data_IF_435944725233
#
_entry.id   IF_435944725233
#
_cell.length_a   1.000
_cell.length_b   1.000
_cell.length_c   1.000
_cell.angle_alpha   90.00
_cell.angle_beta   90.00
_cell.angle_gamma   90.00
#
_symmetry.space_group_name_H-M   'P 1'
#
loop_
_entity.id
_entity.type
_entity.pdbx_description
1 polymer ?
#
# COMPACT_ATOMS: atom_id res chain seq x y z
N UNK A 1 -5.01 15.36 29.24
CA UNK A 1 -6.53 14.79 28.65
C UNK A 1 -6.53 13.53 27.63
N UNK A 2 -6.64 12.26 27.93
CA UNK A 2 -5.77 11.65 26.80
C UNK A 2 -7.78 11.96 25.79
N UNK A 3 -6.43 12.14 24.09
CA UNK A 3 -7.47 12.12 22.91
C UNK A 3 -7.41 10.87 22.27
N UNK A 4 -8.55 10.68 21.30
CA UNK A 4 -8.79 9.59 20.54
C UNK A 4 -9.41 10.14 19.31
N UNK A 5 -9.38 11.78 19.33
CA UNK A 5 -10.05 12.11 17.36
C UNK A 5 -8.40 12.35 16.60
N UNK A 6 -8.91 11.00 15.65
CA UNK A 6 -7.84 11.74 14.85
C UNK A 6 -7.71 13.27 13.85
N UNK A 7 -6.73 13.57 13.85
CA UNK A 7 -6.10 14.73 13.62
C UNK A 7 -6.76 15.29 12.13
N UNK A 8 -7.29 16.08 11.40
CA UNK A 8 -8.00 16.53 10.07
C UNK A 8 -6.81 16.17 8.63
N UNK A 9 -5.26 16.22 9.11
CA UNK A 9 -4.65 15.68 8.37
C UNK A 9 -4.80 14.12 7.99
N UNK A 10 -4.80 13.64 9.26
CA UNK A 10 -4.96 12.00 9.50
C UNK A 10 -6.46 11.54 8.52
N UNK A 11 -7.20 12.59 9.03
CA UNK A 11 -8.75 11.89 8.47
C UNK A 11 -8.55 12.52 6.84
N UNK A 12 -7.65 13.66 6.32
CA UNK A 12 -7.75 13.59 5.12
C UNK A 12 -7.04 12.79 4.09
N UNK A 13 -5.83 12.11 4.55
CA UNK A 13 -5.24 11.07 4.00
C UNK A 13 -5.85 9.46 4.32
N UNK A 14 -6.71 9.16 5.05
CA UNK A 14 -7.80 8.18 5.45
C UNK A 14 -9.02 8.18 4.57
N UNK A 15 -9.23 9.84 4.04
CA UNK A 15 -10.25 9.87 2.99
C UNK A 15 -9.99 9.92 1.71
N UNK A 16 -8.25 10.23 0.77
CA UNK A 16 -7.84 9.61 0.14
C UNK A 16 -7.50 8.40 -0.17
N UNK A 17 -6.72 7.66 0.92
CA UNK A 17 -6.89 5.83 0.62
C UNK A 17 -8.19 5.67 0.22
N UNK A 18 -9.40 5.82 0.81
CA UNK A 18 -10.88 5.41 0.81
C UNK A 18 -11.09 5.37 -0.83
N UNK A 19 -11.12 6.65 -0.86
CA UNK A 19 -11.10 7.14 -2.72
C UNK A 19 -10.50 6.25 -3.58
N UNK A 20 -9.65 6.01 -3.49
CA UNK A 20 -8.04 5.13 -4.41
C UNK A 20 -8.79 3.89 -4.38
N UNK A 21 -8.46 2.98 -3.33
CA UNK A 21 -9.37 2.07 -3.02
C UNK A 21 -10.36 1.72 -3.79
N UNK A 22 -11.92 2.54 -3.95
CA UNK A 22 -13.25 2.60 -4.26
C UNK A 22 -13.13 2.72 -5.89
N UNK A 23 -11.37 3.33 -6.28
CA UNK A 23 -12.00 3.70 -7.43
C UNK A 23 -11.37 2.15 -8.03
N UNK A 24 -10.17 1.61 -7.59
CA UNK A 24 -9.21 0.17 -7.53
C UNK A 24 -10.49 -0.60 -7.46
N UNK A 25 -11.85 -0.73 -6.88
CA UNK A 25 -12.37 -1.62 -6.53
C UNK A 25 -13.41 -2.34 -8.00
N UNK A 26 -13.01 -1.54 -9.28
CA UNK A 26 -13.65 -1.23 -10.43
C UNK A 26 -13.49 -2.38 -11.22
N UNK A 27 -11.99 -2.89 -10.86
CA UNK A 27 -11.45 -3.54 -11.32
C UNK A 27 -11.28 -4.84 -10.84
N UNK A 28 -11.54 -5.22 -9.26
CA UNK A 28 -11.48 -6.59 -9.15
C UNK A 28 -12.26 -7.50 -9.19
N UNK A 29 -13.40 -7.29 -9.99
CA UNK A 29 -14.20 -8.33 -10.47
C UNK A 29 -13.42 -9.39 -11.74
N UNK A 30 -13.19 -8.16 -12.32
CA UNK A 30 -12.37 -8.72 -13.91
C UNK A 30 -10.92 -9.67 -13.38
N UNK A 31 -10.33 -9.37 -12.15
CA UNK A 31 -9.03 -10.58 -12.00
C UNK A 31 -9.67 -10.97 -10.67
N UNK A 32 -10.66 -11.23 -10.32
CA UNK A 32 -11.14 -12.35 -9.55
C UNK A 32 -11.53 -13.47 -10.91
N UNK A 33 -12.25 -12.78 -11.98
CA UNK A 33 -13.00 -14.22 -12.96
C UNK A 33 -12.11 -14.36 -13.88
N UNK A 34 -10.63 -13.88 -13.54
CA UNK A 34 -9.50 -13.93 -14.86
C UNK A 34 -8.64 -14.04 -13.75
N UNK A 35 -8.05 -14.86 -13.15
CA UNK A 35 -7.29 -15.16 -11.61
C UNK A 35 -5.53 -15.23 -12.94
N UNK A 36 -5.87 -15.91 -14.01
CA UNK A 36 -4.37 -16.36 -14.84
C UNK A 36 -4.12 -14.73 -15.39
N UNK A 37 -4.57 -13.48 -14.95
CA UNK A 37 -4.13 -12.27 -15.43
C UNK A 37 -3.85 -11.85 -14.27
N UNK A 38 -2.54 -10.86 -14.50
CA UNK A 38 -1.59 -10.12 -13.58
C UNK A 38 -2.17 -8.16 -13.88
N UNK A 39 -3.13 -7.66 -12.95
CA UNK A 39 -2.82 -6.68 -12.85
C UNK A 39 -1.85 -5.66 -13.39
N UNK A 40 -2.12 -4.44 -14.17
CA UNK A 40 -1.00 -3.45 -14.41
C UNK A 40 -0.31 -3.15 -13.13
N UNK A 41 1.39 -2.73 -13.24
CA UNK A 41 1.88 -2.24 -12.28
C UNK A 41 0.94 -0.53 -11.75
N UNK A 42 0.73 0.03 -12.80
CA UNK A 42 -0.02 1.17 -12.12
C UNK A 42 -1.60 0.87 -13.31
N UNK A 43 -2.72 1.33 -12.23
CA UNK A 43 -4.10 1.78 -12.83
C UNK A 43 -3.71 2.39 -13.94
N UNK A 44 -5.03 2.66 -14.48
CA UNK A 44 -5.27 3.88 -15.65
C UNK A 44 -5.60 5.60 -15.07
N UNK A 45 -5.99 5.37 -13.48
CA UNK A 45 -6.29 6.81 -12.54
C UNK A 45 -5.29 7.13 -12.04
N UNK A 46 -4.19 6.33 -12.05
CA UNK A 46 -2.91 6.26 -10.93
C UNK A 46 -2.52 7.40 -10.73
N UNK A 47 -2.16 8.24 -12.13
CA UNK A 47 -1.61 9.89 -12.05
C UNK A 47 -2.30 11.32 -11.80
N UNK A 48 -3.67 10.99 -11.24
CA UNK A 48 -5.23 12.01 -11.00
C UNK A 48 -5.00 11.39 -9.88
N UNK A 49 -4.03 11.13 -8.98
CA UNK A 49 -3.82 10.79 -6.86
C UNK A 49 -3.38 10.54 -6.82
N UNK A 50 -2.55 11.74 -5.59
CA UNK A 50 -1.71 11.65 -4.75
C UNK A 50 -0.73 10.21 -4.35
N UNK A 51 0.42 10.60 -4.64
CA UNK A 51 1.23 9.36 -3.91
C UNK A 51 1.16 9.35 -2.11
N UNK A 52 0.56 8.26 -1.88
CA UNK A 52 0.46 7.93 -0.27
C UNK A 52 1.49 8.10 0.60
N UNK A 53 2.50 7.77 -0.11
CA UNK A 53 4.00 7.46 0.77
C UNK A 53 4.12 9.24 1.57
N UNK A 54 4.02 9.82 -0.20
CA UNK A 54 4.32 11.54 0.26
C UNK A 54 3.13 12.23 1.03
N UNK A 55 2.13 11.68 0.86
CA UNK A 55 0.79 12.05 2.41
C UNK A 55 1.18 11.69 3.71
N UNK A 56 2.19 10.58 3.64
CA UNK A 56 2.10 9.62 5.16
C UNK A 56 3.82 10.64 5.40
N UNK A 57 4.44 11.18 4.68
CA UNK A 57 5.51 11.90 5.30
C UNK A 57 5.13 13.45 5.69
N UNK A 58 3.85 13.66 5.70
CA UNK A 58 3.19 15.13 6.32
C UNK A 58 2.55 14.57 7.55
N UNK A 59 2.71 13.05 7.62
CA UNK A 59 2.24 13.18 9.49
C UNK A 59 3.31 14.17 10.68
N UNK A 60 2.82 14.75 11.40
CA UNK A 60 3.34 15.75 12.27
C UNK A 60 3.30 15.22 13.64
N UNK A 61 3.88 15.71 14.68
CA UNK A 61 3.66 15.01 16.14
C UNK A 61 2.59 14.85 16.96
N UNK A 62 1.18 15.51 16.65
CA UNK A 62 -0.16 15.67 16.79
C UNK A 62 -0.50 14.34 16.18
N UNK A 63 -0.09 13.79 15.11
CA UNK A 63 -0.89 13.22 14.42
C UNK A 63 -0.50 11.34 15.19
N UNK A 64 -1.39 10.27 14.91
CA UNK A 64 -1.00 9.16 15.79
C UNK A 64 0.26 8.14 14.91
N UNK A 65 1.06 7.45 15.63
CA UNK A 65 2.38 6.67 15.26
C UNK A 65 1.47 5.98 13.97
N UNK A 66 2.65 6.22 13.76
CA UNK A 66 2.90 5.38 12.29
C UNK A 66 2.74 4.02 12.45
N UNK A 67 2.41 3.22 13.66
CA UNK A 67 1.99 1.86 13.68
C UNK A 67 0.44 1.90 13.94
N UNK A 68 -0.26 2.63 14.51
CA UNK A 68 -2.19 3.27 14.26
C UNK A 68 -1.88 3.41 13.14
N UNK A 69 -1.48 4.60 12.17
CA UNK A 69 -1.87 5.15 10.66
C UNK A 69 -1.73 3.53 10.11
N UNK A 70 -0.27 2.93 10.30
CA UNK A 70 -0.42 1.79 9.19
C UNK A 70 -1.53 0.97 9.46
N UNK A 71 -2.05 0.92 10.38
CA UNK A 71 -3.41 -0.14 10.48
C UNK A 71 -4.47 0.23 9.96
N UNK A 72 -4.65 1.69 9.99
CA UNK A 72 -5.93 2.65 9.87
C UNK A 72 -6.02 2.77 7.61
N UNK A 73 -4.70 2.50 7.52
CA UNK A 73 -4.55 2.33 5.82
C UNK A 73 -4.79 1.43 5.93
N UNK A 74 -4.23 0.31 6.07
CA UNK A 74 -4.73 -1.26 5.62
C UNK A 74 -6.82 -1.38 5.59
N UNK A 75 -7.38 -0.40 6.63
CA UNK A 75 -8.45 -0.68 6.85
C UNK A 75 -9.14 -0.11 5.78
N UNK A 76 -8.30 1.14 5.28
CA UNK A 76 -8.82 1.87 4.01
C UNK A 76 -8.86 1.39 3.10
N UNK A 77 -7.88 0.98 2.34
CA UNK A 77 -6.94 -0.06 1.27
C UNK A 77 -8.06 -0.74 1.25
N UNK A 78 -8.99 -1.58 2.41
CA UNK A 78 -9.66 -2.80 1.93
C UNK A 78 -10.77 -2.57 1.78
N UNK A 79 -11.68 -1.43 1.98
CA UNK A 79 -12.44 -1.00 1.10
C UNK A 79 -12.71 -1.44 -0.61
N UNK A 80 -11.48 -1.40 -1.44
CA UNK A 80 -11.47 -1.10 -2.67
C UNK A 80 -11.20 -3.21 -2.84
N UNK A 81 -10.13 -3.77 -2.99
CA UNK A 81 -9.85 -4.87 -2.81
C UNK A 81 -8.76 -5.44 -1.93
N UNK A 82 -7.76 -6.54 -1.53
CA UNK A 82 -6.63 -6.34 -1.11
C UNK A 82 -5.99 -6.35 -1.55
N UNK A 83 -5.66 -6.84 -3.04
CA UNK A 83 -4.91 -7.18 -3.92
C UNK A 83 -4.52 -5.94 -5.32
N UNK A 84 -5.81 -5.18 -5.21
CA UNK A 84 -5.82 -4.38 -6.13
C UNK A 84 -5.64 -2.66 -5.40
N UNK A 85 -4.63 -2.13 -6.16
CA UNK A 85 -4.26 -0.77 -5.55
C UNK A 85 -3.66 0.29 -6.87
N UNK A 86 -3.84 1.17 -6.52
CA UNK A 86 -3.59 2.34 -7.91
C UNK A 86 -2.19 2.01 -8.16
N UNK A 87 -1.31 2.17 -7.17
CA UNK A 87 0.39 1.29 -7.36
C UNK A 87 0.56 -0.16 -6.98
N UNK A 88 0.54 -0.95 -7.40
CA UNK A 88 0.99 -2.21 -7.10
C UNK A 88 2.20 -2.53 -6.08
N UNK A 89 1.67 -2.97 -5.36
CA UNK A 89 2.55 -3.14 -4.12
C UNK A 89 4.02 -3.89 -4.50
N UNK A 90 5.32 -3.52 -4.25
CA UNK A 90 6.32 -3.88 -4.96
C UNK A 90 6.80 -4.60 -3.43
N UNK A 91 7.95 -5.98 -3.65
CA UNK A 91 8.05 -6.46 -2.50
C UNK A 91 6.94 -7.86 -2.10
N UNK A 92 7.59 -8.53 -1.27
CA UNK A 92 6.96 -9.48 -0.44
C UNK A 92 7.49 -10.16 0.99
N UNK A 93 7.38 -11.29 0.96
CA UNK A 93 8.09 -12.36 2.37
C UNK A 93 9.46 -12.70 1.56
N UNK A 94 9.48 -13.21 0.51
CA UNK A 94 11.04 -13.30 -0.20
C UNK A 94 11.46 -12.45 -0.20
N UNK A 95 11.53 -11.13 -0.44
CA UNK A 95 12.07 -9.88 0.19
C UNK A 95 12.50 -9.57 1.64
N UNK A 96 11.80 -9.69 2.36
CA UNK A 96 12.06 -10.00 3.91
C UNK A 96 12.77 -11.14 4.24
N UNK A 97 12.79 -12.21 3.53
CA UNK A 97 13.99 -13.25 3.53
C UNK A 97 15.10 -13.17 3.29
N UNK A 98 15.20 -12.29 1.98
CA UNK A 98 16.54 -11.78 1.55
C UNK A 98 17.12 -10.82 2.26
N UNK A 99 16.19 -10.08 3.05
CA UNK A 99 17.11 -8.51 3.78
C UNK A 99 17.21 -9.70 5.11
N UNK A 100 16.68 -10.32 5.74
CA UNK A 100 17.06 -11.17 7.21
C UNK A 100 18.41 -12.36 6.96
N UNK A 101 18.53 -12.79 5.89
CA UNK A 101 19.19 -14.11 5.32
C UNK A 101 20.23 -14.31 4.53
N UNK A 102 20.02 -13.25 3.63
CA UNK A 102 20.63 -13.25 2.36
C UNK A 102 22.49 -12.60 2.69
N UNK A 103 23.47 -13.40 1.80
CA UNK A 103 24.65 -12.54 1.54
C UNK A 103 24.48 -11.57 0.94
N UNK A 104 25.44 -10.37 1.03
CA UNK A 104 26.08 -9.28 0.79
C UNK A 104 25.60 -9.94 -1.39
N UNK A 105 25.78 -10.52 -1.78
CA UNK A 105 26.18 -10.82 -3.27
C UNK A 105 24.82 -11.27 -3.66
N UNK A 106 23.88 -11.68 -2.49
CA UNK A 106 22.66 -12.26 -2.87
C UNK A 106 21.66 -10.97 -2.74
N UNK A 107 22.00 -10.09 -1.81
CA UNK A 107 21.09 -9.12 -1.68
C UNK A 107 21.22 -7.94 -2.59
N UNK A 108 22.70 -7.95 -3.13
CA UNK A 108 23.23 -6.80 -4.22
C UNK A 108 22.50 -7.73 -5.66
N UNK A 109 22.16 -8.78 -5.84
CA UNK A 109 21.93 -9.88 -7.38
C UNK A 109 20.39 -9.38 -7.01
N UNK A 110 19.38 -9.32 -6.41
CA UNK A 110 17.84 -9.58 -5.96
C UNK A 110 18.04 -8.47 -5.53
N UNK A 111 17.88 -7.45 -4.63
CA UNK A 111 17.24 -6.14 -4.31
C UNK A 111 15.97 -5.73 -5.05
N UNK A 112 16.36 -5.72 -6.37
CA UNK A 112 15.64 -4.86 -7.65
C UNK A 112 14.49 -5.71 -8.44
N UNK A 113 14.41 -6.53 -7.74
CA UNK A 113 12.98 -7.74 -7.66
C UNK A 113 11.68 -8.16 -6.69
N UNK A 114 10.77 -8.39 -7.09
CA UNK A 114 9.92 -8.95 -6.17
C UNK A 114 9.82 -10.45 -6.23
N UNK A 115 10.50 -10.94 -4.79
CA UNK A 115 11.01 -12.33 -4.93
C UNK A 115 9.49 -13.22 -3.94
N UNK A 116 9.20 -13.83 -4.72
CA UNK A 116 7.95 -14.97 -4.28
C UNK A 116 8.66 -16.33 -3.25
N UNK A 117 7.52 -16.31 -2.28
CA UNK A 117 8.01 -16.97 -0.97
C UNK A 117 7.13 -18.60 -1.39
N UNK A 118 8.01 -19.71 -1.69
CA UNK A 118 7.34 -21.25 -2.03
C UNK A 118 7.13 -21.49 -0.83
#
# INVERSE_FOLDING_TARGET
MIDFELSDNEKQILAEVREQALVARKYARHYDENEHEFPPDELPEAEDYPDILGLLSQLGESDSHEAVMSMLLAVERTWGDYSLQMHRPVGGLGNSALLAAGTPEQQQKWRDLTLAMA
#
